data_IF_774851034686
#
_entry.id   IF_774851034686
#
_cell.length_a   1.000
_cell.length_b   1.000
_cell.length_c   1.000
_cell.angle_alpha   90.00
_cell.angle_beta   90.00
_cell.angle_gamma   90.00
#
_symmetry.space_group_name_H-M   'P 1'
#
loop_
_entity.id
_entity.type
_entity.pdbx_description
1 polymer ?
#
# COMPACT_ATOMS: atom_id res chain seq x y z
N UNK A 1 13.35 9.08 -16.80
CA UNK A 1 13.06 7.55 -17.22
C UNK A 1 11.93 7.54 -18.81
N UNK A 2 12.30 7.38 -19.93
CA UNK A 2 11.73 7.33 -21.43
C UNK A 2 11.25 5.81 -21.48
N UNK A 3 10.16 5.68 -22.27
CA UNK A 3 9.57 4.38 -22.64
C UNK A 3 10.63 3.18 -23.18
N UNK A 4 11.41 3.55 -23.88
CA UNK A 4 13.05 3.17 -24.33
C UNK A 4 13.46 2.12 -22.95
N UNK A 5 13.75 3.12 -22.44
CA UNK A 5 14.59 2.63 -21.16
C UNK A 5 13.38 1.64 -20.20
N UNK A 6 12.32 1.88 -20.02
CA UNK A 6 11.43 1.14 -19.40
C UNK A 6 11.01 -0.39 -20.32
N UNK A 7 11.11 -0.07 -21.63
CA UNK A 7 11.43 -1.17 -22.40
C UNK A 7 12.36 -2.29 -22.00
N UNK A 8 13.56 -1.54 -21.82
CA UNK A 8 14.80 -2.19 -21.43
C UNK A 8 14.75 -2.90 -20.35
N UNK A 9 14.20 -2.44 -19.35
CA UNK A 9 14.22 -2.87 -17.88
C UNK A 9 13.06 -4.52 -17.90
N UNK A 10 12.64 -3.98 -18.66
CA UNK A 10 11.41 -5.41 -18.64
C UNK A 10 12.25 -6.69 -19.26
N UNK A 11 12.97 -6.31 -20.55
CA UNK A 11 13.62 -7.11 -20.95
C UNK A 11 14.23 -8.32 -20.11
N UNK A 12 14.94 -7.39 -19.22
CA UNK A 12 15.14 -8.09 -17.78
C UNK A 12 14.37 -9.19 -17.18
N UNK A 13 14.95 -9.97 -17.04
CA UNK A 13 14.96 -11.04 -15.93
C UNK A 13 14.20 -11.11 -14.22
N UNK A 14 15.10 -9.73 -13.79
CA UNK A 14 14.68 -9.33 -12.46
C UNK A 14 14.27 -7.69 -12.65
N UNK A 15 13.82 -7.46 -14.04
CA UNK A 15 13.04 -6.11 -14.06
C UNK A 15 11.48 -6.03 -14.46
N UNK A 16 10.36 -5.85 -13.39
CA UNK A 16 9.27 -5.46 -13.49
C UNK A 16 8.54 -4.35 -13.43
N UNK A 17 7.82 -4.15 -13.78
CA UNK A 17 7.12 -3.06 -14.33
C UNK A 17 5.49 -2.89 -13.88
N UNK A 18 5.37 -1.78 -12.82
CA UNK A 18 3.85 -1.99 -12.24
C UNK A 18 3.37 -0.66 -12.53
N UNK A 19 2.16 -0.69 -11.78
CA UNK A 19 0.69 0.84 -12.29
C UNK A 19 1.32 1.59 -10.84
N UNK A 20 1.31 2.72 -11.46
CA UNK A 20 1.39 3.57 -10.49
C UNK A 20 0.44 4.72 -10.71
N UNK A 21 -0.41 5.31 -11.50
CA UNK A 21 -1.30 6.41 -12.02
C UNK A 21 -1.00 6.95 -12.81
N UNK A 22 -2.02 7.51 -13.17
CA UNK A 22 -1.11 8.61 -14.59
C UNK A 22 -0.44 10.00 -13.98
N UNK A 23 -1.60 10.77 -13.45
CA UNK A 23 -0.89 12.22 -12.81
C UNK A 23 -0.24 12.08 -11.12
N UNK A 24 0.02 11.06 -10.69
CA UNK A 24 0.23 10.97 -9.47
C UNK A 24 -0.24 11.84 -8.97
N UNK A 25 -0.70 12.71 -8.81
CA UNK A 25 -2.10 13.67 -7.70
C UNK A 25 -2.46 12.52 -6.45
N UNK A 26 -3.02 13.29 -5.73
CA UNK A 26 -3.50 13.11 -4.55
C UNK A 26 -4.86 12.28 -4.50
N UNK A 27 -5.15 11.22 -5.07
CA UNK A 27 -6.12 10.42 -5.86
C UNK A 27 -7.45 10.38 -4.67
N UNK A 28 -6.94 9.71 -3.31
CA UNK A 28 -8.04 10.04 -2.59
C UNK A 28 -8.79 11.25 -2.36
N UNK A 29 -8.85 12.48 -2.62
CA UNK A 29 -9.29 13.87 -2.26
C UNK A 29 -10.04 13.56 -3.87
N UNK A 30 -9.82 12.86 -5.25
CA UNK A 30 -10.78 12.92 -6.25
C UNK A 30 -12.11 12.72 -6.56
N UNK A 31 -12.88 13.01 -6.72
CA UNK A 31 -13.91 12.23 -7.38
C UNK A 31 -13.95 10.77 -7.83
N UNK A 32 -14.40 10.06 -7.57
CA UNK A 32 -14.52 8.47 -7.91
C UNK A 32 -14.19 8.57 -9.95
N UNK A 33 -15.25 8.96 -10.20
CA UNK A 33 -15.25 9.26 -11.75
C UNK A 33 -13.18 9.68 -12.83
N UNK A 34 -12.98 10.61 -11.80
CA UNK A 34 -11.69 11.59 -11.94
C UNK A 34 -10.39 9.89 -11.40
N UNK A 35 -11.17 9.78 -10.64
CA UNK A 35 -9.55 8.44 -9.99
C UNK A 35 -9.59 7.21 -11.44
N UNK A 36 -11.21 6.81 -11.75
CA UNK A 36 -11.20 5.89 -12.82
C UNK A 36 -10.75 6.40 -14.09
N UNK A 37 -11.20 7.82 -14.42
CA UNK A 37 -10.53 8.41 -15.49
C UNK A 37 -8.70 8.27 -15.54
N UNK A 38 -7.91 8.37 -14.24
CA UNK A 38 -6.76 8.57 -14.08
C UNK A 38 -6.21 7.41 -14.30
N UNK A 39 -6.55 6.02 -13.39
CA UNK A 39 -6.31 4.74 -13.83
C UNK A 39 -6.88 4.32 -15.51
N UNK A 40 -7.31 4.84 -15.66
CA UNK A 40 -7.92 4.18 -17.84
C UNK A 40 -6.80 4.90 -18.62
N UNK A 41 -6.26 6.11 -18.19
CA UNK A 41 -5.81 7.19 -19.16
C UNK A 41 -4.41 6.35 -18.86
N UNK A 42 -4.18 5.96 -17.68
CA UNK A 42 -2.45 5.39 -17.40
C UNK A 42 -2.50 4.01 -17.78
N UNK A 43 -3.50 3.21 -18.22
CA UNK A 43 -3.63 1.87 -18.58
C UNK A 43 -3.51 1.39 -19.92
N UNK A 44 -3.97 2.94 -21.10
CA UNK A 44 -4.29 2.85 -21.90
C UNK A 44 -2.63 3.43 -22.57
N UNK A 45 -1.96 4.00 -22.31
CA UNK A 45 -0.97 4.41 -22.31
C UNK A 45 0.33 3.12 -22.14
N UNK A 46 -0.08 2.29 -21.27
CA UNK A 46 0.84 1.08 -21.33
C UNK A 46 0.57 0.15 -22.21
N UNK A 47 -0.97 -0.20 -22.38
CA UNK A 47 -0.86 -0.69 -23.63
C UNK A 47 -0.39 -0.49 -24.69
N UNK A 48 -0.33 0.65 -24.90
CA UNK A 48 0.47 1.50 -26.28
C UNK A 48 1.72 1.35 -26.53
N UNK A 49 2.11 0.96 -25.42
CA UNK A 49 3.24 1.47 -25.16
C UNK A 49 4.17 0.00 -24.85
N UNK A 50 3.78 -0.70 -23.94
CA UNK A 50 4.32 -2.16 -23.80
C UNK A 50 3.42 -3.75 -24.44
N UNK A 51 2.13 -2.83 -24.86
CA UNK A 51 0.97 -3.59 -25.37
C UNK A 51 0.32 -5.38 -24.56
N UNK A 52 0.47 -4.05 -22.94
CA UNK A 52 0.09 -4.94 -21.97
C UNK A 52 -0.50 -3.86 -20.98
N UNK A 53 -1.31 -4.03 -19.56
CA UNK A 53 -1.20 -3.37 -18.44
C UNK A 53 -0.99 -4.04 -16.86
N UNK A 54 0.11 -3.35 -16.71
CA UNK A 54 1.27 -4.16 -15.71
C UNK A 54 -0.12 -4.56 -14.20
N UNK A 55 0.15 -6.11 -14.18
CA UNK A 55 -1.33 -6.44 -13.13
C UNK A 55 -0.48 -6.13 -11.73
N UNK A 56 0.64 -5.31 -11.33
CA UNK A 56 1.45 -4.67 -10.12
C UNK A 56 0.50 -3.72 -10.06
N UNK A 57 -0.50 -2.63 -9.10
CA UNK A 57 -0.02 -1.46 -8.69
C UNK A 57 -0.10 -0.77 -7.22
N UNK A 58 0.56 0.25 -7.33
CA UNK A 58 0.88 0.90 -6.10
C UNK A 58 0.14 2.01 -6.11
N UNK A 59 -0.41 2.16 -4.84
CA UNK A 59 -1.56 3.46 -4.74
C UNK A 59 -0.06 5.09 -4.81
N UNK A 60 -0.43 6.16 -4.99
CA UNK A 60 0.02 7.39 -5.20
C UNK A 60 -0.05 7.48 -3.03
N UNK A 61 1.11 8.01 -2.47
CA UNK A 61 0.97 8.77 -1.59
C UNK A 61 0.92 7.29 -0.31
N UNK A 62 0.39 5.85 -1.18
CA UNK A 62 0.07 5.00 -0.49
C UNK A 62 -1.06 5.09 0.42
N UNK A 63 -2.18 5.83 -0.35
CA UNK A 63 -3.25 6.31 0.10
C UNK A 63 -4.36 5.57 -0.54
N UNK A 64 -5.56 5.91 0.47
CA UNK A 64 -6.67 5.02 -0.55
C UNK A 64 -8.09 4.53 0.51
N UNK A 65 -9.71 4.73 -0.66
CA UNK A 65 -10.46 4.70 0.15
C UNK A 65 -11.18 3.31 -0.34
N UNK A 66 -11.78 2.50 0.49
CA UNK A 66 -12.48 1.68 -0.02
C UNK A 66 -12.96 1.21 -1.39
N UNK A 67 -13.50 2.32 -1.77
CA UNK A 67 -14.11 2.39 -3.44
C UNK A 67 -12.74 2.22 -4.26
N UNK A 68 -11.68 3.12 -3.96
CA UNK A 68 -10.78 2.95 -4.79
C UNK A 68 -10.01 1.48 -4.86
N UNK A 69 -9.76 0.60 -3.35
CA UNK A 69 -9.21 -0.59 -3.33
C UNK A 69 -10.22 -1.36 -4.05
N UNK A 70 -11.93 -1.43 -4.45
CA UNK A 70 -12.83 -2.17 -5.04
C UNK A 70 -12.25 -1.69 -6.24
N UNK A 71 -12.07 -0.93 -6.93
CA UNK A 71 -11.85 -0.95 -7.92
C UNK A 71 -10.32 -1.02 -8.46
N UNK A 72 -9.52 -1.30 -8.00
CA UNK A 72 -8.49 -1.44 -8.14
C UNK A 72 -8.30 -3.05 -8.08
N UNK A 73 -8.85 -3.74 -6.99
CA UNK A 73 -9.05 -5.14 -6.85
C UNK A 73 -9.72 -5.92 -8.19
N UNK A 74 -10.30 -4.86 -8.80
CA UNK A 74 -11.41 -5.47 -10.12
C UNK A 74 -10.48 -5.80 -11.72
N UNK A 75 -9.00 -5.09 -11.26
CA UNK A 75 -8.23 -4.23 -12.20
C UNK A 75 -7.24 -4.96 -12.62
N UNK A 76 -6.36 -5.34 -11.21
CA UNK A 76 -5.45 -5.57 -10.94
C UNK A 76 -5.26 -6.85 -10.09
N UNK A 77 -3.88 -7.67 -10.13
CA UNK A 77 -3.61 -8.68 -9.17
C UNK A 77 -3.66 -8.59 -7.60
N UNK A 78 -3.00 -7.22 -7.70
CA UNK A 78 -1.90 -6.85 -6.16
C UNK A 78 -1.97 -5.39 -6.10
N UNK A 79 -1.67 -5.16 -4.63
CA UNK A 79 -1.74 -3.61 -4.32
C UNK A 79 -1.04 -3.10 -3.11
N UNK A 80 -0.15 -2.41 -3.51
CA UNK A 80 0.77 -1.75 -2.62
C UNK A 80 0.30 -0.51 -2.12
N UNK A 81 0.37 -0.21 -0.88
CA UNK A 81 0.42 1.10 0.07
C UNK A 81 1.99 1.39 0.14
N UNK A 82 2.27 2.71 0.94
CA UNK A 82 2.94 2.79 1.99
C UNK A 82 3.27 2.74 3.03
N UNK A 83 2.33 2.05 3.74
CA UNK A 83 2.56 1.71 5.50
C UNK A 83 3.81 0.66 5.57
N UNK A 84 4.57 0.97 6.53
CA UNK A 84 5.74 -0.58 7.02
C UNK A 84 5.14 -1.34 7.46
N UNK A 85 5.24 -2.58 7.22
CA UNK A 85 4.91 -4.04 7.61
C UNK A 85 5.66 -5.27 6.58
N UNK A 86 5.47 -6.43 7.17
CA UNK A 86 5.73 -7.88 6.56
C UNK A 86 4.65 -8.36 5.77
N UNK A 87 4.76 -8.63 4.85
CA UNK A 87 3.53 -9.00 3.62
C UNK A 87 3.15 -10.17 4.24
N UNK A 88 1.83 -10.07 4.79
CA UNK A 88 1.14 -11.73 5.04
C UNK A 88 0.35 -12.29 4.10
N UNK A 89 0.44 -13.30 3.53
CA UNK A 89 -0.06 -14.51 2.55
C UNK A 89 -1.90 -14.28 2.42
N UNK A 90 -2.61 -14.40 4.15
CA UNK A 90 -3.62 -14.74 4.59
C UNK A 90 -4.04 -13.45 4.70
N UNK A 91 -3.29 -12.22 4.28
CA UNK A 91 -4.13 -10.86 4.40
C UNK A 91 -4.73 -10.34 2.98
N UNK A 92 -5.35 -9.30 2.93
CA UNK A 92 -5.50 -8.37 1.82
C UNK A 92 -4.35 -8.48 0.89
N UNK A 93 -4.85 -8.74 -0.29
CA UNK A 93 -3.70 -8.53 -0.85
C UNK A 93 -3.41 -7.64 -1.48
N UNK A 94 -4.74 -6.18 -1.95
CA UNK A 94 -4.97 -5.15 -2.00
C UNK A 94 -4.35 -4.20 -1.05
N UNK A 95 -3.88 -4.81 -0.11
CA UNK A 95 -3.17 -3.43 0.76
C UNK A 95 -2.22 -3.78 1.27
N UNK A 96 -1.08 -4.28 0.36
CA UNK A 96 0.46 -4.74 1.23
C UNK A 96 1.03 -3.36 1.42
N UNK A 97 1.60 -3.82 2.53
CA UNK A 97 2.70 -3.25 2.98
C UNK A 97 4.13 -3.18 2.68
N UNK A 98 5.24 -2.57 2.79
CA UNK A 98 6.28 -2.40 1.51
C UNK A 98 7.39 -1.66 2.81
N UNK A 99 8.52 -1.72 2.73
CA UNK A 99 9.79 -0.94 4.08
C UNK A 99 10.35 -0.05 2.52
N UNK A 100 10.21 0.88 3.07
CA UNK A 100 11.52 1.57 2.06
C UNK A 100 12.72 1.29 2.59
N UNK A 101 13.61 1.34 1.00
CA UNK A 101 15.22 0.82 1.12
C UNK A 101 15.76 1.44 0.07
N UNK A 102 16.21 3.14 0.56
CA UNK A 102 16.36 3.83 0.05
C UNK A 102 17.90 4.42 0.60
N UNK A 103 18.85 5.58 0.43
CA UNK A 103 20.20 6.00 1.00
C UNK A 103 19.86 6.59 2.50
N UNK A 104 18.43 6.35 2.66
CA UNK A 104 18.88 6.78 4.59
C UNK A 104 18.29 5.70 5.03
N UNK A 105 17.75 4.96 4.39
CA UNK A 105 17.18 3.48 5.17
C UNK A 105 17.77 2.25 4.57
N UNK A 106 18.36 2.19 3.90
CA UNK A 106 19.14 0.93 3.15
C UNK A 106 20.21 0.54 3.24
N UNK A 107 20.57 0.53 5.19
CA UNK A 107 21.87 0.23 5.76
C UNK A 107 21.26 -1.62 5.92
N UNK A 108 22.75 -2.18 5.42
CA UNK A 108 22.66 -3.81 5.51
C UNK A 108 21.98 -4.31 6.61
N UNK A 109 22.44 -3.85 8.01
CA UNK A 109 21.75 -4.04 9.17
C UNK A 109 20.22 -4.33 9.78
N UNK A 110 20.04 -2.86 8.80
CA UNK A 110 18.56 -2.93 8.97
C UNK A 110 18.01 -3.63 7.65
N UNK A 111 18.05 -3.90 6.93
CA UNK A 111 17.82 -4.66 5.60
C UNK A 111 18.13 -6.29 6.03
N UNK A 112 18.53 -6.32 6.93
CA UNK A 112 18.96 -7.94 7.32
C UNK A 112 17.94 -8.16 8.69
N UNK A 113 17.54 -7.41 9.02
CA UNK A 113 16.34 -7.04 10.47
C UNK A 113 15.51 -7.51 9.74
N UNK A 114 14.96 -6.75 8.60
CA UNK A 114 13.74 -6.55 7.98
C UNK A 114 13.40 -7.91 7.52
N UNK A 115 14.06 -8.52 6.79
CA UNK A 115 14.02 -9.90 6.11
C UNK A 115 13.27 -11.09 7.21
N UNK A 116 14.13 -11.16 8.51
CA UNK A 116 13.91 -12.29 9.58
C UNK A 116 12.73 -11.34 10.48
N UNK A 117 11.40 -10.19 10.24
CA UNK A 117 10.64 -10.27 10.78
C UNK A 117 9.33 -10.82 10.37
N UNK A 118 8.37 -11.53 11.48
CA UNK A 118 7.64 -12.18 11.13
C UNK A 118 6.27 -10.57 11.23
N UNK A 119 5.23 -11.28 10.36
CA UNK A 119 3.56 -10.51 10.42
C UNK A 119 3.10 -10.36 11.65
N UNK A 120 2.38 -9.67 11.81
CA UNK A 120 1.81 -9.62 13.50
C UNK A 120 0.51 -9.82 12.66
N UNK A 121 -0.02 -11.34 13.43
CA UNK A 121 -1.18 -11.94 13.18
C UNK A 121 -2.29 -11.24 14.09
N UNK A 122 -3.52 -11.43 12.97
CA UNK A 122 -4.70 -10.45 13.65
C UNK A 122 -5.98 -10.79 12.62
N UNK A 123 -7.00 -10.80 13.62
CA UNK A 123 -8.25 -11.66 12.85
C UNK A 123 -8.78 -10.66 12.07
N UNK A 124 -8.98 -9.11 12.33
CA UNK A 124 -9.55 -7.93 11.61
C UNK A 124 -9.12 -6.66 12.34
N UNK A 125 -8.86 -5.93 11.60
CA UNK A 125 -8.40 -4.20 11.51
C UNK A 125 -9.54 -3.75 11.10
N UNK A 126 -10.32 -2.95 11.71
CA UNK A 126 -11.21 -1.81 11.76
C UNK A 126 -10.98 -0.18 11.96
N UNK A 127 -11.02 0.85 11.18
CA UNK A 127 -11.82 0.86 10.10
C UNK A 127 -11.40 0.81 8.75
N UNK A 128 -12.06 -0.53 8.00
CA UNK A 128 -11.46 -0.77 7.06
C UNK A 128 -11.73 0.60 5.61
N UNK A 129 -12.57 1.31 5.63
CA UNK A 129 -12.22 2.66 4.99
C UNK A 129 -11.09 3.80 5.62
N UNK A 130 -10.23 3.88 5.04
CA UNK A 130 -9.11 4.79 5.37
C UNK A 130 -9.58 6.01 5.04
N UNK A 131 -10.26 6.85 4.26
CA UNK A 131 -10.80 8.08 3.55
C UNK A 131 -11.49 8.62 5.31
N UNK A 132 -10.79 9.55 5.92
CA UNK A 132 -11.77 9.94 7.46
C UNK A 132 -12.46 11.48 6.77
N UNK A 133 -13.88 11.17 7.48
CA UNK A 133 -14.40 12.45 7.09
C UNK A 133 -15.12 13.21 8.73
N UNK A 134 -16.09 13.91 7.97
CA UNK A 134 -16.22 14.75 9.66
C UNK A 134 -17.09 13.53 10.25
N UNK A 135 -18.10 12.94 9.85
CA UNK A 135 -18.86 11.50 10.44
C UNK A 135 -17.99 10.39 11.06
N UNK A 136 -17.17 10.43 11.00
CA UNK A 136 -15.68 9.30 11.21
C UNK A 136 -14.22 9.47 11.60
N UNK A 137 -14.48 11.09 12.37
CA UNK A 137 -12.95 11.13 12.84
C UNK A 137 -13.87 11.61 14.28
N UNK A 138 -12.87 11.53 15.35
CA UNK A 138 -11.61 10.37 15.32
C UNK A 138 -12.26 9.03 14.83
N UNK A 139 -11.10 7.85 14.27
CA UNK A 139 -11.98 6.94 13.83
C UNK A 139 -11.26 5.95 15.23
N UNK A 140 -12.25 4.98 15.30
CA UNK A 140 -11.69 4.27 16.63
C UNK A 140 -11.11 2.88 15.85
N UNK A 141 -9.52 3.00 16.40
CA UNK A 141 -9.23 1.60 15.84
C UNK A 141 -9.09 0.18 16.60
N UNK A 142 -9.43 -0.83 16.17
CA UNK A 142 -10.20 -1.63 16.46
C UNK A 142 -8.97 -3.21 15.97
N UNK A 143 -8.47 -3.95 16.87
CA UNK A 143 -7.88 -4.82 16.11
C UNK A 143 -7.99 -6.10 16.95
N UNK A 144 -8.82 -7.05 16.08
CA UNK A 144 -9.28 -8.37 16.55
C UNK A 144 -8.09 -9.66 16.64
N UNK A 145 -7.73 -10.06 17.40
CA UNK A 145 -6.50 -11.19 17.45
C UNK A 145 -7.15 -12.25 17.57
N UNK A 146 -6.74 -13.34 17.20
CA UNK A 146 -6.60 -15.00 17.24
C UNK A 146 -6.73 -14.82 18.90
N UNK A 147 -7.58 -16.22 19.29
CA UNK A 147 -7.54 -16.34 20.91
C UNK A 147 -6.49 -16.93 21.30
N UNK A 148 -5.75 -17.23 20.53
CA UNK A 148 -4.42 -17.98 20.94
C UNK A 148 -2.81 -17.26 20.32
N UNK A 149 -3.53 -15.88 20.27
CA UNK A 149 -2.33 -14.98 19.77
C UNK A 149 -1.21 -14.83 20.87
N UNK A 150 0.15 -15.13 21.01
CA UNK A 150 1.00 -15.34 21.79
C UNK A 150 1.97 -13.64 22.03
N UNK A 151 2.03 -13.68 22.51
CA UNK A 151 3.19 -11.97 23.17
C UNK A 151 2.05 -10.80 22.56
N UNK A 152 0.83 -10.92 22.67
CA UNK A 152 -0.17 -9.52 23.12
C UNK A 152 0.43 -8.81 23.70
N UNK A 153 0.88 -9.19 25.03
CA UNK A 153 0.96 -7.89 25.83
C UNK A 153 2.53 -7.17 25.67
N UNK A 154 3.06 -7.50 24.61
CA UNK A 154 4.44 -7.22 23.98
C UNK A 154 4.02 -6.16 22.93
N UNK A 155 2.73 -5.97 22.46
CA UNK A 155 2.13 -4.90 21.57
C UNK A 155 1.92 -3.45 21.84
N UNK A 156 2.83 -2.67 21.13
CA UNK A 156 2.93 -1.06 21.64
C UNK A 156 1.96 -0.54 20.89
N UNK A 157 1.14 0.36 20.58
CA UNK A 157 0.29 1.27 19.80
C UNK A 157 0.99 2.43 20.11
N UNK A 158 0.59 3.42 19.05
CA UNK A 158 1.57 4.86 18.69
C UNK A 158 0.67 5.55 18.04
N UNK A 159 0.34 6.76 18.07
CA UNK A 159 -0.51 7.62 17.27
C UNK A 159 0.22 9.07 16.82
N UNK A 160 0.51 9.36 15.77
CA UNK A 160 1.39 10.69 15.32
C UNK A 160 -0.13 12.03 15.42
N UNK A 161 -0.70 12.10 16.41
CA UNK A 161 -1.84 13.14 16.12
C UNK A 161 -1.30 14.44 16.37
N UNK A 162 -1.29 15.36 16.01
CA UNK A 162 -0.64 16.89 16.21
C UNK A 162 1.21 16.76 15.81
N UNK A 163 1.48 15.60 14.95
CA UNK A 163 2.79 15.61 14.01
C UNK A 163 3.73 14.92 15.07
N UNK A 164 3.60 14.45 16.15
CA UNK A 164 4.61 14.10 16.96
C UNK A 164 3.85 12.57 17.81
N UNK A 165 4.67 11.39 17.13
CA UNK A 165 4.34 10.35 17.95
C UNK A 165 4.77 9.80 19.07
N UNK A 166 3.50 9.34 19.61
CA UNK A 166 2.92 8.99 20.88
C UNK A 166 2.59 7.62 21.23
N UNK A 167 3.10 6.76 22.48
CA UNK A 167 2.61 5.67 22.82
C UNK A 167 1.10 5.59 23.49
N UNK A 168 0.15 5.32 22.93
CA UNK A 168 -0.98 5.29 23.67
C UNK A 168 -1.33 3.94 24.10
N UNK A 169 -2.00 3.88 25.06
CA UNK A 169 -3.04 2.80 25.70
C UNK A 169 -3.42 1.73 24.90
N UNK A 170 -3.67 0.61 25.00
CA UNK A 170 -4.47 -0.41 23.88
C UNK A 170 -5.71 -0.88 25.41
#
# INVERSE_FOLDING_TARGET
MNWDQIKEIEKSEFGFIGHHSHTHEYLIDMENSEFIKDITTASEIFINELGYIPSIFSYPFGEYSLFMKNYILSNFDVAFGQHSGIIDRNKDKFELPRFPINEKYGDLKRFKSLINYLPLEYKSLKPEEKKINIRNNPPKLIVEFFKEQKNINNISCYSNDGGNWKKTNL
#
